data_IF_016845740353
#
_entry.id   IF_016845740353
#
_cell.length_a   1.000
_cell.length_b   1.000
_cell.length_c   1.000
_cell.angle_alpha   90.00
_cell.angle_beta   90.00
_cell.angle_gamma   90.00
#
_symmetry.space_group_name_H-M   'P 1'
#
loop_
_entity.id
_entity.type
_entity.pdbx_description
1 polymer ?
#
# COMPACT_ATOMS: atom_id res chain seq x y z
N UNK A 1 7.19 68.59 -46.26
CA UNK A 1 7.16 70.39 -46.00
C UNK A 1 6.68 70.81 -44.46
N UNK A 2 7.44 70.94 -43.98
CA UNK A 2 7.12 72.03 -42.65
C UNK A 2 6.04 72.17 -42.53
N UNK A 3 5.06 72.59 -40.90
CA UNK A 3 6.07 72.57 -39.86
C UNK A 3 4.32 73.64 -38.84
N UNK A 4 4.72 73.21 -37.54
CA UNK A 4 3.59 74.07 -36.93
C UNK A 4 2.61 73.81 -36.09
N UNK A 5 2.46 73.07 -35.17
CA UNK A 5 3.01 73.51 -33.17
C UNK A 5 1.49 74.76 -32.72
N UNK A 6 0.91 74.28 -31.98
CA UNK A 6 1.02 74.75 -30.32
C UNK A 6 0.04 73.74 -29.11
N UNK A 7 0.84 73.68 -28.28
CA UNK A 7 -0.27 73.90 -27.11
C UNK A 7 -1.01 74.75 -26.39
N UNK A 8 -1.30 74.31 -25.01
CA UNK A 8 -0.46 73.20 -23.91
C UNK A 8 -1.38 73.04 -23.39
N UNK A 9 -0.56 71.71 -22.62
CA UNK A 9 -0.02 72.12 -21.48
C UNK A 9 -0.82 72.67 -20.27
N UNK A 10 -1.22 71.91 -19.00
CA UNK A 10 -0.72 71.85 -17.96
C UNK A 10 -1.60 71.10 -16.63
N UNK A 11 -1.27 70.03 -15.75
CA UNK A 11 -1.47 69.94 -14.89
C UNK A 11 -0.50 70.41 -13.40
N UNK A 12 -1.33 70.84 -12.19
CA UNK A 12 -0.82 70.18 -11.09
C UNK A 12 -2.02 70.51 -10.10
N UNK A 13 -1.82 69.62 -8.92
CA UNK A 13 -0.72 69.43 -8.01
C UNK A 13 -1.42 67.99 -7.22
N UNK A 14 -1.03 67.62 -6.27
CA UNK A 14 -0.75 66.56 -5.24
C UNK A 14 -1.59 67.25 -3.80
N UNK A 15 -2.70 66.80 -3.27
CA UNK A 15 -2.94 67.40 -2.33
C UNK A 15 -2.15 66.33 -1.00
N UNK A 16 -1.98 66.35 -0.23
CA UNK A 16 -1.26 65.65 0.81
C UNK A 16 -2.05 65.12 2.03
N UNK A 17 -2.58 64.07 2.93
CA UNK A 17 -3.44 64.33 4.06
C UNK A 17 -2.77 64.35 5.03
N UNK A 18 -2.96 65.13 6.55
CA UNK A 18 -3.05 65.49 7.72
C UNK A 18 -3.38 64.42 8.11
N UNK A 19 -1.91 64.07 9.27
CA UNK A 19 -1.57 63.05 10.29
C UNK A 19 -2.92 62.71 11.56
N UNK A 20 -2.24 61.37 11.98
CA UNK A 20 -2.91 60.70 12.81
C UNK A 20 -2.91 61.69 14.71
N UNK A 21 -3.75 60.97 15.26
CA UNK A 21 -2.99 60.91 16.42
C UNK A 21 -3.84 59.33 16.92
N UNK A 22 -2.85 58.55 17.08
CA UNK A 22 -2.75 57.08 17.84
C UNK A 22 -2.46 57.79 19.36
N UNK A 23 -2.56 57.05 20.72
CA UNK A 23 -2.68 55.69 20.75
C UNK A 23 -3.70 55.47 22.03
N UNK A 24 -3.97 54.45 22.63
CA UNK A 24 -3.40 53.14 23.47
C UNK A 24 -4.22 52.20 23.33
N UNK A 25 -4.06 50.63 23.74
CA UNK A 25 -4.78 49.47 23.89
C UNK A 25 -5.11 49.19 25.01
N UNK A 26 -6.19 48.50 25.35
CA UNK A 26 -6.52 47.92 26.87
C UNK A 26 -5.40 47.62 27.53
N UNK A 27 -5.16 47.93 28.69
CA UNK A 27 -4.42 47.24 30.10
C UNK A 27 -5.37 45.86 30.41
N UNK A 28 -4.73 44.86 30.17
CA UNK A 28 -5.43 43.63 31.52
C UNK A 28 -4.79 43.85 32.69
N UNK A 29 -5.07 44.43 33.55
CA UNK A 29 -4.45 44.25 35.01
C UNK A 29 -5.37 43.47 35.98
N UNK A 30 -4.88 42.79 37.17
CA UNK A 30 -5.05 41.84 38.03
C UNK A 30 -5.83 42.65 39.18
N UNK A 31 -6.74 42.53 39.96
CA UNK A 31 -7.07 41.22 40.85
C UNK A 31 -8.47 41.75 41.49
N UNK A 32 -9.18 40.64 41.39
CA UNK A 32 -9.83 40.27 42.35
C UNK A 32 -10.94 40.89 43.22
N UNK A 33 -12.33 40.59 42.96
CA UNK A 33 -13.01 39.75 44.25
C UNK A 33 -14.42 38.91 43.79
N UNK A 34 -13.98 38.19 45.05
CA UNK A 34 -14.86 37.38 45.29
C UNK A 34 -16.40 37.10 45.96
N UNK A 35 -16.83 36.64 44.64
CA UNK A 35 -18.37 36.01 45.65
C UNK A 35 -18.70 34.53 44.27
N UNK A 36 -18.88 33.76 45.28
CA UNK A 36 -19.15 32.39 45.01
C UNK A 36 -20.71 32.35 44.71
N UNK A 37 -21.14 31.43 43.57
CA UNK A 37 -22.24 30.94 43.00
C UNK A 37 -21.76 29.79 42.46
N UNK A 38 -21.47 28.14 42.78
CA UNK A 38 -21.34 27.44 42.21
C UNK A 38 -22.67 26.42 42.37
N UNK A 39 -23.05 26.40 41.31
CA UNK A 39 -24.10 25.25 40.46
C UNK A 39 -23.19 24.09 39.29
N UNK A 40 -22.17 23.13 39.95
CA UNK A 40 -21.43 22.14 39.22
C UNK A 40 -22.59 21.28 38.31
N UNK A 41 -22.71 21.86 37.01
CA UNK A 41 -22.53 20.78 35.78
C UNK A 41 -21.35 20.05 35.63
N UNK A 42 -21.58 19.17 35.87
CA UNK A 42 -19.84 17.85 35.36
C UNK A 42 -20.53 17.25 34.23
N UNK A 43 -20.10 18.29 32.99
CA UNK A 43 -20.68 17.21 31.49
C UNK A 43 -19.68 18.09 30.82
N UNK A 44 -17.98 17.80 31.11
CA UNK A 44 -16.57 18.23 29.87
C UNK A 44 -15.62 17.67 29.92
N UNK A 45 -15.33 16.39 30.69
CA UNK A 45 -13.94 15.83 30.86
C UNK A 45 -13.67 14.46 29.45
N UNK A 46 -14.81 14.54 28.56
CA UNK A 46 -14.94 14.02 27.74
C UNK A 46 -14.41 14.63 26.49
N UNK A 47 -13.90 15.55 26.42
CA UNK A 47 -13.21 16.35 24.89
C UNK A 47 -11.62 17.08 25.13
N UNK A 48 -10.92 16.08 25.81
CA UNK A 48 -9.43 16.28 25.94
C UNK A 48 -8.56 15.47 26.08
N UNK A 49 -8.74 14.18 25.42
CA UNK A 49 -7.92 12.61 25.14
C UNK A 49 -8.71 12.68 23.73
N UNK A 50 -9.51 13.22 22.72
CA UNK A 50 -9.39 13.60 21.13
C UNK A 50 -8.45 14.16 20.92
N UNK A 51 -7.89 15.17 21.20
CA UNK A 51 -6.56 15.82 20.37
C UNK A 51 -5.46 15.59 20.74
N UNK A 52 -5.10 14.75 21.35
CA UNK A 52 -3.84 13.60 21.48
C UNK A 52 -3.48 12.83 20.81
N UNK A 53 -4.31 11.98 19.76
CA UNK A 53 -4.74 11.21 18.54
C UNK A 53 -4.41 11.44 17.32
N UNK A 54 -4.75 12.78 17.44
CA UNK A 54 -4.74 13.31 15.55
C UNK A 54 -6.21 12.34 15.60
N UNK A 55 -7.41 11.98 15.92
CA UNK A 55 -8.16 11.42 15.52
C UNK A 55 -9.57 12.40 15.97
N UNK A 56 -10.40 12.14 15.09
CA UNK A 56 -11.85 12.94 14.88
C UNK A 56 -12.73 12.87 15.91
N UNK A 57 -13.62 13.84 16.74
CA UNK A 57 -14.63 12.48 17.39
C UNK A 57 -15.37 11.67 17.26
N UNK A 58 -15.93 10.65 17.36
CA UNK A 58 -16.91 9.47 16.53
C UNK A 58 -18.51 10.67 16.01
N UNK A 59 -18.60 11.60 16.44
CA UNK A 59 -19.91 12.23 15.79
C UNK A 59 -18.86 13.15 14.27
N UNK A 60 -17.90 13.34 15.01
CA UNK A 60 -17.24 14.11 13.75
C UNK A 60 -16.74 13.29 12.20
N UNK A 61 -16.61 11.80 12.53
CA UNK A 61 -16.20 10.72 12.06
C UNK A 61 -17.25 10.04 11.32
N UNK A 62 -18.62 10.08 12.07
CA UNK A 62 -20.13 9.44 11.45
C UNK A 62 -20.36 10.53 10.01
N UNK A 63 -19.83 12.13 10.32
CA UNK A 63 -20.37 13.33 9.34
C UNK A 63 -19.42 12.81 8.14
N UNK A 64 -18.00 12.69 8.41
CA UNK A 64 -17.36 12.10 7.21
C UNK A 64 -17.75 11.42 6.38
N UNK A 65 -18.30 10.39 7.21
CA UNK A 65 -18.16 8.94 5.83
C UNK A 65 -19.61 9.11 5.89
N UNK A 66 -20.80 9.62 6.04
CA UNK A 66 -21.75 10.10 5.70
C UNK A 66 -21.78 11.40 4.16
N UNK A 67 -21.19 12.07 4.14
CA UNK A 67 -20.40 12.69 3.43
C UNK A 67 -19.49 12.14 2.37
N UNK A 68 -18.84 11.27 2.74
CA UNK A 68 -18.00 10.49 1.55
C UNK A 68 -18.94 9.45 1.08
N UNK A 69 -20.28 9.04 1.51
CA UNK A 69 -20.88 8.22 1.08
C UNK A 69 -21.99 8.62 0.27
N UNK A 70 -22.23 9.88 0.51
CA UNK A 70 -23.01 10.63 -0.47
C UNK A 70 -21.96 10.58 -2.45
N UNK A 71 -20.77 11.32 -1.77
CA UNK A 71 -20.52 10.94 -2.96
C UNK A 71 -19.84 10.09 -3.77
N UNK A 72 -19.98 8.41 -2.95
CA UNK A 72 -19.49 6.92 -3.42
C UNK A 72 -21.14 6.91 -3.78
N UNK A 73 -22.30 7.18 -3.73
CA UNK A 73 -23.34 7.26 -4.16
C UNK A 73 -23.62 8.04 -5.61
N UNK A 74 -23.28 9.53 -5.82
CA UNK A 74 -23.12 10.09 -7.07
C UNK A 74 -22.14 9.62 -8.27
N UNK A 75 -21.25 8.91 -7.66
CA UNK A 75 -19.84 7.96 -8.66
C UNK A 75 -20.29 6.91 -8.53
N UNK A 76 -21.26 5.96 -8.00
CA UNK A 76 -21.99 4.64 -8.46
C UNK A 76 -22.71 5.20 -9.42
N UNK A 77 -24.04 6.10 -9.25
CA UNK A 77 -24.69 6.49 -10.81
C UNK A 77 -24.00 7.26 -11.68
N UNK A 78 -22.73 7.87 -11.70
CA UNK A 78 -21.76 8.07 -12.86
C UNK A 78 -20.74 6.64 -13.81
N UNK A 79 -20.76 6.01 -12.86
CA UNK A 79 -20.50 4.39 -12.98
C UNK A 79 -21.61 3.48 -13.81
N UNK A 80 -22.53 4.04 -13.20
CA UNK A 80 -23.91 3.29 -14.24
C UNK A 80 -24.09 3.83 -15.04
N UNK A 81 -23.98 4.93 -15.55
CA UNK A 81 -23.96 5.70 -16.87
C UNK A 81 -22.70 5.24 -17.79
N UNK A 82 -22.00 4.35 -17.39
CA UNK A 82 -20.60 4.07 -17.90
C UNK A 82 -19.80 5.45 -18.08
N UNK A 83 -19.79 6.74 -17.48
CA UNK A 83 -18.53 7.49 -17.04
C UNK A 83 -17.50 7.56 -16.39
N UNK A 84 -16.81 6.67 -16.59
CA UNK A 84 -15.15 6.19 -15.39
C UNK A 84 -14.94 7.33 -14.92
N UNK A 85 -14.27 8.02 -16.30
CA UNK A 85 -13.57 9.23 -15.50
C UNK A 85 -14.06 10.21 -14.50
N UNK A 86 -14.73 10.68 -15.03
CA UNK A 86 -16.11 11.16 -14.33
C UNK A 86 -16.09 10.56 -12.55
N UNK A 87 -16.66 9.37 -12.67
CA UNK A 87 -16.96 8.36 -11.59
C UNK A 87 -15.85 8.52 -10.79
N UNK A 88 -14.44 8.08 -11.46
CA UNK A 88 -13.04 8.24 -10.38
C UNK A 88 -12.68 9.59 -9.99
N UNK A 89 -13.01 10.65 -10.73
CA UNK A 89 -12.77 12.27 -10.21
C UNK A 89 -13.92 11.71 -8.36
N UNK A 90 -15.09 11.92 -8.66
CA UNK A 90 -16.08 12.19 -7.94
C UNK A 90 -15.49 10.99 -6.38
N UNK A 91 -15.22 9.57 -6.96
CA UNK A 91 -14.63 9.10 -5.71
C UNK A 91 -13.36 9.27 -5.15
N UNK A 92 -12.65 10.43 -6.21
CA UNK A 92 -11.22 10.91 -5.49
C UNK A 92 -11.00 11.77 -4.53
N UNK A 93 -12.80 12.54 -4.76
CA UNK A 93 -13.23 13.76 -3.48
C UNK A 93 -13.98 13.15 -2.63
N UNK A 94 -14.76 11.70 -2.55
CA UNK A 94 -14.98 11.11 -1.74
C UNK A 94 -13.90 10.36 -0.36
N UNK A 95 -12.34 10.41 -0.90
CA UNK A 95 -11.85 9.81 -0.13
C UNK A 95 -10.61 10.98 -0.07
N UNK A 96 -10.92 12.31 -0.25
CA UNK A 96 -10.20 13.22 0.41
C UNK A 96 -11.20 13.84 2.02
N UNK A 97 -12.65 13.34 1.55
CA UNK A 97 -13.03 13.63 2.83
C UNK A 97 -13.03 12.49 3.99
N UNK A 98 -12.43 11.57 3.55
CA UNK A 98 -12.40 10.47 4.73
C UNK A 98 -10.38 10.56 5.25
N UNK A 99 -10.23 10.39 6.74
CA UNK A 99 -9.27 10.39 7.39
C UNK A 99 -8.36 8.98 7.07
N UNK A 100 -7.22 9.16 7.08
CA UNK A 100 -6.51 8.01 6.90
C UNK A 100 -6.39 6.69 7.42
N UNK A 101 -7.14 6.88 8.42
CA UNK A 101 -6.93 6.14 9.70
C UNK A 101 -8.31 5.02 9.66
N UNK A 102 -9.08 5.26 8.48
CA UNK A 102 -10.44 4.60 7.77
C UNK A 102 -10.43 3.64 7.12
N UNK A 103 -8.91 2.52 7.14
CA UNK A 103 -8.82 1.61 6.63
C UNK A 103 -9.86 1.26 5.65
N UNK A 104 -10.85 0.49 6.25
CA UNK A 104 -12.38 -0.06 5.15
C UNK A 104 -13.00 0.68 3.85
N UNK A 105 -13.04 1.88 4.95
CA UNK A 105 -14.15 2.61 4.28
C UNK A 105 -13.40 3.44 2.79
N UNK A 106 -11.61 3.42 3.17
CA UNK A 106 -10.55 4.00 2.22
C UNK A 106 -10.94 2.48 0.95
N UNK A 107 -10.89 1.47 1.71
CA UNK A 107 -10.65 0.30 0.73
C UNK A 107 -11.57 0.00 -0.31
N UNK A 108 -13.28 0.40 0.23
CA UNK A 108 -14.45 0.20 -0.55
C UNK A 108 -14.64 1.13 -1.51
N UNK A 109 -13.78 2.34 -1.41
CA UNK A 109 -13.50 3.15 -2.29
C UNK A 109 -12.60 2.86 -3.04
N UNK A 110 -11.40 2.76 -2.87
CA UNK A 110 -10.53 2.45 -3.83
C UNK A 110 -10.69 0.71 -5.05
N UNK A 111 -11.42 -0.26 -4.12
CA UNK A 111 -12.04 -1.12 -4.57
C UNK A 111 -13.14 -0.59 -5.93
N UNK A 112 -13.62 0.40 -5.87
CA UNK A 112 -14.57 1.00 -7.33
C UNK A 112 -13.13 1.74 -7.77
N UNK A 113 -12.99 2.45 -7.65
CA UNK A 113 -11.96 3.26 -8.57
C UNK A 113 -11.06 2.33 -9.65
N UNK A 114 -10.71 0.84 -8.44
CA UNK A 114 -9.95 -0.18 -9.35
C UNK A 114 -10.94 -0.77 -10.48
N UNK A 115 -12.12 -0.21 -10.13
CA UNK A 115 -13.38 -1.18 -11.30
C UNK A 115 -13.77 -0.19 -11.90
N UNK A 116 -13.23 0.93 -11.81
CA UNK A 116 -13.22 1.95 -13.24
C UNK A 116 -12.21 1.73 -13.82
N UNK A 117 -11.22 1.79 -13.81
CA UNK A 117 -9.70 1.44 -14.65
C UNK A 117 -9.72 0.27 -15.26
N UNK A 118 -10.12 -0.74 -13.97
CA UNK A 118 -10.42 -1.99 -15.13
C UNK A 118 -11.26 -1.93 -16.26
N UNK A 119 -12.32 -1.24 -16.20
CA UNK A 119 -13.10 -0.37 -17.69
C UNK A 119 -12.47 -0.13 -18.66
N UNK A 120 -11.97 0.91 -18.01
CA UNK A 120 -11.05 2.02 -18.72
C UNK A 120 -9.41 1.35 -19.51
N UNK A 121 -9.32 0.03 -19.60
CA UNK A 121 -8.00 -0.80 -19.54
C UNK A 121 -7.14 -0.41 -19.13
N UNK A 122 -6.87 1.02 -18.11
CA UNK A 122 -6.01 1.31 -17.35
C UNK A 122 -5.07 0.29 -16.16
N UNK A 123 -4.64 -1.06 -16.70
CA UNK A 123 -4.39 -1.66 -15.72
C UNK A 123 -3.13 -1.57 -14.72
N UNK A 124 -2.35 -0.35 -15.43
CA UNK A 124 -1.22 0.00 -14.14
C UNK A 124 -2.39 0.55 -13.07
N UNK A 125 -2.97 1.90 -12.86
CA UNK A 125 -3.82 2.33 -11.91
C UNK A 125 -4.88 1.56 -11.34
N UNK A 126 -5.62 0.61 -12.09
CA UNK A 126 -6.26 -0.38 -11.66
C UNK A 126 -5.27 -1.32 -10.55
N UNK A 127 -3.86 -1.69 -10.56
CA UNK A 127 -3.14 -2.43 -9.64
C UNK A 127 -3.15 -1.85 -8.60
N UNK A 128 -2.96 -0.27 -8.61
CA UNK A 128 -2.21 0.62 -7.47
C UNK A 128 -3.35 1.22 -6.68
N UNK A 129 -5.09 0.80 -7.35
CA UNK A 129 -5.84 1.26 -6.17
C UNK A 129 -6.42 -0.10 -5.67
N UNK A 130 -6.03 -1.14 -6.26
CA UNK A 130 -6.27 -2.03 -5.82
C UNK A 130 -5.12 -2.51 -4.25
N UNK A 131 -3.64 -2.43 -4.96
CA UNK A 131 -2.63 -2.48 -3.84
C UNK A 131 -3.00 -1.43 -2.69
N UNK A 132 -3.37 0.18 -2.45
CA UNK A 132 -3.89 0.74 -1.57
C UNK A 132 -5.11 0.07 -1.19
N UNK A 133 -5.90 -0.38 -1.24
CA UNK A 133 -7.24 -1.09 -0.79
C UNK A 133 -6.62 -2.20 0.35
N UNK A 134 -5.92 -3.39 -0.70
CA UNK A 134 -5.68 -4.15 0.03
C UNK A 134 -4.51 -4.19 1.39
N UNK A 135 -3.66 -2.92 0.95
CA UNK A 135 -2.85 -2.08 1.95
C UNK A 135 -3.61 -1.65 3.45
N UNK A 136 -4.85 -1.53 3.14
CA UNK A 136 -5.69 -0.44 4.43
C UNK A 136 -6.43 -1.86 4.74
N UNK A 137 -6.92 -3.11 4.30
CA UNK A 137 -7.25 -4.17 4.64
C UNK A 137 -6.78 -4.73 5.71
N UNK A 138 -5.46 -5.15 5.17
CA UNK A 138 -4.39 -5.88 6.15
C UNK A 138 -3.54 -5.25 7.38
N UNK A 139 -4.21 -3.82 7.66
CA UNK A 139 -3.59 -3.23 8.78
C UNK A 139 -4.82 -3.44 9.45
N UNK A 140 -6.41 -2.79 9.12
CA UNK A 140 -7.77 -3.38 9.87
C UNK A 140 -7.84 -5.25 10.30
N UNK A 141 -7.57 -5.89 9.28
CA UNK A 141 -7.52 -7.36 9.45
C UNK A 141 -6.58 -8.33 8.99
N UNK A 142 -5.36 -7.82 10.13
CA UNK A 142 -4.10 -8.77 9.37
C UNK A 142 -4.51 -10.07 8.74
N UNK A 143 -3.77 -10.79 8.21
CA UNK A 143 -3.81 -12.29 7.47
C UNK A 143 -2.64 -12.60 8.14
N UNK A 144 -1.44 -11.89 7.39
CA UNK A 144 0.07 -12.72 7.32
C UNK A 144 0.60 -12.34 8.77
N UNK A 145 0.58 -13.75 9.66
CA UNK A 145 1.43 -13.59 11.05
C UNK A 145 2.60 -13.12 10.88
N UNK A 146 3.42 -11.81 11.43
CA UNK A 146 4.44 -10.86 11.35
C UNK A 146 5.60 -12.42 12.25
N UNK A 147 6.51 -13.10 10.78
CA UNK A 147 7.60 -13.62 11.84
C UNK A 147 8.29 -12.75 12.19
N UNK A 148 8.10 -12.54 13.71
CA UNK A 148 9.35 -11.29 14.66
C UNK A 148 10.98 -12.40 13.82
N UNK A 149 11.57 -11.82 13.09
CA UNK A 149 12.85 -12.36 12.66
C UNK A 149 13.61 -12.04 14.27
N UNK A 150 13.73 -12.64 14.61
CA UNK A 150 14.68 -13.38 16.16
C UNK A 150 15.97 -13.18 15.54
N UNK A 151 16.94 -11.98 15.15
CA UNK A 151 18.18 -12.27 14.96
C UNK A 151 18.78 -13.09 15.68
N UNK A 152 18.99 -14.67 15.29
CA UNK A 152 19.90 -15.05 16.03
C UNK A 152 21.32 -14.63 15.66
N UNK A 153 21.81 -13.99 16.68
CA UNK A 153 23.65 -13.60 16.76
C UNK A 153 24.14 -14.73 17.12
N UNK A 154 24.86 -15.28 15.51
CA UNK A 154 26.03 -16.44 15.71
C UNK A 154 27.13 -16.48 17.00
N UNK A 155 27.18 -16.47 17.85
CA UNK A 155 28.35 -16.67 18.97
C UNK A 155 28.45 -18.09 18.54
N UNK A 156 30.09 -18.17 17.87
CA UNK A 156 30.59 -19.40 17.78
C UNK A 156 31.26 -19.40 19.20
N UNK A 157 31.00 -20.91 18.98
CA UNK A 157 31.49 -21.86 20.49
C UNK A 157 32.33 -22.63 19.72
N UNK A 158 33.86 -22.67 19.99
CA UNK A 158 34.75 -23.11 19.87
C UNK A 158 34.72 -24.25 20.67
N UNK A 159 35.14 -25.57 20.11
CA UNK A 159 35.51 -26.58 20.54
C UNK A 159 36.41 -26.69 22.04
N UNK A 160 36.31 -26.66 22.83
CA UNK A 160 37.35 -27.25 24.31
C UNK A 160 37.16 -28.23 25.19
N UNK A 161 37.92 -29.25 25.54
CA UNK A 161 37.35 -30.20 26.29
C UNK A 161 38.17 -30.17 27.53
N UNK A 162 37.32 -30.42 28.91
CA UNK A 162 38.22 -30.52 29.86
C UNK A 162 37.37 -31.46 31.33
N UNK A 163 37.27 -32.47 31.72
CA UNK A 163 37.92 -32.86 32.70
C UNK A 163 36.79 -32.67 34.13
N UNK A 164 35.71 -33.52 34.75
CA UNK A 164 35.87 -34.10 36.02
C UNK A 164 36.00 -33.20 36.62
N UNK A 165 35.56 -33.22 38.39
CA UNK A 165 35.25 -33.95 39.72
C UNK A 165 34.33 -33.09 40.04
N UNK A 166 34.11 -33.87 41.24
CA UNK A 166 33.00 -34.66 42.26
C UNK A 166 32.53 -33.35 43.41
N UNK A 167 31.78 -33.02 44.49
CA UNK A 167 32.06 -32.57 45.60
C UNK A 167 30.57 -31.31 46.15
N UNK A 168 29.68 -32.45 46.82
CA UNK A 168 29.01 -31.70 47.67
C UNK A 168 28.69 -30.30 48.27
N UNK A 169 27.58 -30.29 48.52
CA UNK A 169 27.14 -28.37 49.44
C UNK A 169 25.56 -28.38 49.14
N UNK A 170 24.49 -28.69 49.87
CA UNK A 170 23.19 -28.11 50.88
C UNK A 170 22.85 -26.63 50.81
N UNK A 171 21.84 -26.73 50.41
CA UNK A 171 20.80 -25.81 51.47
C UNK A 171 20.98 -24.09 50.65
N UNK A 172 19.84 -23.86 50.20
CA UNK A 172 18.61 -22.91 50.90
C UNK A 172 17.44 -22.73 50.62
N UNK A 173 16.28 -22.91 50.77
CA UNK A 173 14.47 -22.81 51.23
C UNK A 173 14.67 -21.48 51.25
N UNK A 174 13.49 -21.42 50.71
CA UNK A 174 12.51 -20.32 51.65
C UNK A 174 12.64 -18.52 50.62
N UNK A 175 12.15 -18.04 49.59
CA UNK A 175 10.83 -17.30 49.79
C UNK A 175 10.16 -17.45 48.38
N UNK A 176 8.93 -17.24 48.73
CA UNK A 176 8.14 -16.53 47.37
C UNK A 176 7.61 -15.40 47.61
N UNK A 177 7.94 -14.69 46.62
CA UNK A 177 6.26 -13.71 46.29
C UNK A 177 7.01 -12.40 45.28
N UNK A 178 6.13 -13.06 44.18
CA UNK A 178 5.97 -11.69 43.09
C UNK A 178 4.98 -11.99 42.04
N UNK A 179 4.00 -11.51 42.22
CA UNK A 179 2.66 -11.42 41.29
C UNK A 179 3.16 -11.84 39.43
N UNK A 180 2.83 -12.30 38.99
CA UNK A 180 2.70 -12.11 37.29
C UNK A 180 1.35 -11.77 37.03
N UNK A 181 1.47 -10.63 36.58
CA UNK A 181 0.11 -10.25 35.87
C UNK A 181 1.07 -11.24 33.98
N UNK A 182 0.02 -11.82 33.46
CA UNK A 182 0.63 -12.19 32.49
C UNK A 182 -0.62 -11.94 31.89
N UNK A 183 -0.38 -10.53 31.20
CA UNK A 183 -1.51 -10.68 29.77
C UNK A 183 -0.31 -10.79 28.42
N UNK A 184 -0.93 -12.56 28.46
CA UNK A 184 -0.93 -13.34 26.75
C UNK A 184 -1.81 -12.52 26.01
N UNK A 185 -0.73 -11.97 24.85
CA UNK A 185 -1.65 -11.84 23.38
C UNK A 185 -0.76 -11.91 22.29
N UNK A 186 -0.75 -13.51 22.76
CA UNK A 186 -0.30 -14.20 22.00
C UNK A 186 -1.29 -15.21 20.89
N UNK A 187 -2.32 -14.99 20.93
CA UNK A 187 -3.23 -16.37 20.33
C UNK A 187 -3.94 -16.19 19.12
N UNK A 188 -3.21 -16.85 18.02
CA UNK A 188 -3.92 -17.47 16.78
C UNK A 188 -5.32 -17.36 16.53
N UNK A 189 -5.52 -16.47 15.67
CA UNK A 189 -7.34 -16.18 15.01
C UNK A 189 -7.12 -17.37 13.85
N UNK A 190 -7.06 -18.89 14.56
CA UNK A 190 -8.18 -19.86 13.23
C UNK A 190 -9.95 -19.45 13.52
N UNK A 191 -10.34 -19.07 12.97
CA UNK A 191 -11.73 -18.98 12.63
C UNK A 191 -12.51 -20.27 13.48
N UNK A 192 -12.91 -19.71 15.29
CA UNK A 192 -12.99 -20.70 16.04
C UNK A 192 -12.68 -20.55 17.28
N UNK A 193 -12.35 -19.32 17.72
CA UNK A 193 -12.12 -19.07 19.08
C UNK A 193 -13.02 -18.60 19.73
N UNK A 194 -13.14 -19.74 20.79
CA UNK A 194 -14.50 -19.94 21.40
C UNK A 194 -14.57 -18.58 22.87
N UNK A 195 -14.93 -17.84 22.94
CA UNK A 195 -15.06 -16.68 24.14
C UNK A 195 -16.08 -17.22 25.00
N UNK A 196 -15.58 -17.91 25.86
CA UNK A 196 -16.35 -18.22 27.14
C UNK A 196 -16.74 -16.70 27.62
N UNK A 197 -17.56 -16.94 27.60
CA UNK A 197 -18.78 -15.39 28.57
C UNK A 197 -18.59 -16.42 30.07
N UNK A 198 -18.29 -15.05 31.21
CA UNK A 198 -18.29 -15.34 32.57
C UNK A 198 -19.69 -15.88 32.72
N UNK A 199 -19.77 -16.80 33.66
CA UNK A 199 -21.40 -17.56 34.14
C UNK A 199 -22.21 -16.23 35.17
N UNK A 200 -21.19 -15.47 35.78
CA UNK A 200 -21.41 -14.12 36.31
C UNK A 200 -22.09 -12.90 36.08
N UNK A 201 -22.12 -12.43 34.76
CA UNK A 201 -22.73 -11.72 33.75
C UNK A 201 -24.17 -11.69 33.89
N UNK A 202 -25.06 -11.20 34.06
CA UNK A 202 -26.31 -10.79 33.84
C UNK A 202 -27.25 -10.81 32.34
N UNK A 203 -28.19 -11.94 32.10
CA UNK A 203 -28.38 -11.81 30.80
C UNK A 203 -28.85 -10.35 29.56
N UNK A 204 -28.38 -10.05 30.24
CA UNK A 204 -28.92 -8.07 28.96
C UNK A 204 -27.41 -7.86 29.26
N UNK A 205 -26.07 -8.51 29.60
CA UNK A 205 -24.55 -8.78 29.57
C UNK A 205 -24.18 -9.09 28.57
N UNK A 206 -24.52 -10.32 28.73
CA UNK A 206 -24.48 -12.10 27.59
C UNK A 206 -25.14 -11.46 26.14
N UNK A 207 -26.25 -10.73 26.38
CA UNK A 207 -26.57 -9.97 25.21
C UNK A 207 -26.06 -9.45 24.06
N UNK A 208 -25.99 -8.30 25.17
CA UNK A 208 -24.90 -7.26 24.33
C UNK A 208 -23.66 -7.60 24.33
N UNK A 209 -22.70 -8.33 24.77
CA UNK A 209 -21.72 -9.22 24.60
C UNK A 209 -21.87 -10.05 23.16
N UNK A 210 -22.74 -10.63 22.85
CA UNK A 210 -23.08 -11.48 22.07
C UNK A 210 -23.10 -10.82 20.29
N UNK A 211 -24.64 -9.72 20.68
CA UNK A 211 -24.44 -8.41 19.71
C UNK A 211 -23.16 -7.99 19.16
N UNK A 212 -22.34 -7.57 20.18
CA UNK A 212 -20.72 -6.50 19.93
C UNK A 212 -20.18 -8.18 19.08
N UNK A 213 -20.02 -9.14 19.36
CA UNK A 213 -19.46 -10.20 18.82
C UNK A 213 -20.12 -10.52 17.37
N UNK A 214 -21.80 -10.38 16.98
CA UNK A 214 -21.90 -10.89 16.06
C UNK A 214 -21.58 -9.47 14.61
N UNK A 215 -21.71 -8.37 15.31
CA UNK A 215 -21.50 -7.02 14.67
C UNK A 215 -19.70 -7.14 13.91
N UNK A 216 -18.44 -7.26 14.80
CA UNK A 216 -17.54 -7.71 14.64
C UNK A 216 -17.35 -9.29 13.11
N UNK A 217 -18.20 -10.16 13.58
CA UNK A 217 -18.10 -11.10 12.32
C UNK A 217 -18.91 -10.61 11.11
N UNK A 218 -19.68 -9.79 11.27
CA UNK A 218 -20.11 -9.06 10.16
C UNK A 218 -19.54 -8.24 9.60
N UNK A 219 -18.55 -7.47 10.45
CA UNK A 219 -17.62 -6.11 9.71
C UNK A 219 -16.54 -7.54 8.86
N UNK A 220 -16.09 -8.43 9.66
CA UNK A 220 -15.36 -9.45 8.81
C UNK A 220 -15.44 -9.74 7.85
N UNK A 221 -16.90 -10.28 7.53
CA UNK A 221 -17.35 -10.87 6.22
C UNK A 221 -17.15 -9.98 4.65
N UNK A 222 -17.50 -8.32 5.44
CA UNK A 222 -17.40 -7.19 4.59
C UNK A 222 -15.95 -7.24 4.58
N UNK A 223 -14.88 -6.91 5.04
CA UNK A 223 -13.58 -6.88 5.09
C UNK A 223 -13.47 -7.99 4.07
N UNK A 224 -13.96 -9.43 4.27
CA UNK A 224 -13.48 -10.47 3.20
C UNK A 224 -13.65 -10.46 2.30
N UNK A 225 -15.28 -9.85 1.73
CA UNK A 225 -15.71 -9.59 0.42
C UNK A 225 -15.26 -8.58 -0.59
N UNK A 226 -14.32 -7.20 0.54
CA UNK A 226 -13.89 -5.85 -0.54
C UNK A 226 -12.68 -6.85 -0.67
N UNK A 227 -11.99 -7.34 0.29
CA UNK A 227 -10.85 -8.30 -0.25
C UNK A 227 -11.03 -8.76 -0.90
N UNK A 228 -11.54 -9.63 -1.27
CA UNK A 228 -12.22 -10.88 -2.35
C UNK A 228 -12.00 -10.12 -4.04
N UNK A 229 -12.88 -9.06 -4.03
CA UNK A 229 -13.12 -8.10 -4.57
C UNK A 229 -11.57 -7.62 -5.46
N UNK A 230 -11.12 -6.91 -4.23
CA UNK A 230 -9.67 -6.07 -4.99
C UNK A 230 -8.23 -7.28 -5.19
N UNK A 231 -8.83 -8.50 -4.64
CA UNK A 231 -7.68 -10.08 -5.58
C UNK A 231 -8.10 -9.76 -6.88
N UNK A 232 -9.13 -10.28 -6.92
CA UNK A 232 -10.23 -10.48 -8.35
C UNK A 232 -9.62 -9.62 -9.51
N UNK A 233 -10.29 -8.28 -8.84
CA UNK A 233 -9.25 -7.10 -9.95
C UNK A 233 -7.59 -7.19 -10.33
N UNK A 234 -7.36 -6.92 -9.15
CA UNK A 234 -5.78 -6.79 -9.30
C UNK A 234 -4.89 -8.05 -10.15
N UNK A 235 -5.93 -9.45 -9.86
CA UNK A 235 -5.60 -10.68 -10.59
C UNK A 235 -5.75 -10.22 -12.09
N UNK A 236 -6.73 -9.75 -12.55
CA UNK A 236 -7.10 -9.46 -13.56
C UNK A 236 -6.70 -8.21 -14.51
N UNK A 237 -6.26 -7.25 -13.56
CA UNK A 237 -5.62 -6.36 -14.53
C UNK A 237 -3.78 -6.91 -14.05
N UNK A 238 -3.15 -7.61 -13.48
CA UNK A 238 -1.67 -8.12 -13.94
C UNK A 238 -1.87 -9.03 -15.33
N UNK A 239 -2.86 -9.55 -14.96
CA UNK A 239 -3.34 -11.02 -16.25
C UNK A 239 -3.01 -10.22 -17.90
N UNK A 240 -3.73 -8.71 -17.68
CA UNK A 240 -4.21 -8.54 -18.96
C UNK A 240 -3.31 -7.27 -19.08
N UNK A 241 -2.58 -7.11 -18.51
CA UNK A 241 -1.12 -6.05 -18.75
C UNK A 241 -0.77 -6.33 -20.07
N UNK A 242 -0.46 -5.60 -20.96
CA UNK A 242 0.06 -5.75 -22.09
C UNK A 242 1.85 -6.13 -21.71
N UNK A 243 2.39 -7.07 -22.68
CA UNK A 243 3.93 -7.48 -22.35
C UNK A 243 4.80 -6.29 -22.62
N UNK A 244 5.70 -5.51 -21.42
CA UNK A 244 6.74 -4.35 -21.58
C UNK A 244 7.50 -5.67 -22.27
N UNK A 245 8.27 -4.65 -22.89
CA UNK A 245 9.84 -5.37 -23.14
C UNK A 245 10.43 -4.39 -22.46
N UNK A 246 10.97 -5.03 -21.43
CA UNK A 246 12.43 -4.26 -20.48
C UNK A 246 13.44 -3.24 -20.64
N UNK A 247 13.49 -2.75 -22.08
CA UNK A 247 14.21 -2.11 -22.39
C UNK A 247 13.73 -1.07 -23.39
N UNK A 248 12.99 -0.65 -23.48
CA UNK A 248 11.84 0.41 -24.34
C UNK A 248 12.02 1.44 -23.49
N UNK A 249 12.48 1.39 -22.02
CA UNK A 249 12.83 2.24 -21.44
C UNK A 249 14.60 2.86 -21.57
N UNK A 250 15.31 2.19 -21.66
CA UNK A 250 16.67 2.74 -22.82
C UNK A 250 16.41 3.21 -24.02
N UNK A 251 16.14 4.40 -23.60
CA UNK A 251 15.86 5.81 -24.66
C UNK A 251 17.50 5.36 -26.35
N UNK A 252 16.07 5.04 -27.23
CA UNK A 252 16.43 5.18 -28.74
C UNK A 252 17.80 6.51 -28.81
N UNK A 253 19.12 5.70 -29.21
CA UNK A 253 20.25 6.78 -29.38
C UNK A 253 20.51 8.14 -30.47
N UNK A 254 18.84 8.66 -30.31
CA UNK A 254 18.97 9.41 -31.84
C UNK A 254 17.66 10.77 -31.63
N UNK A 255 16.92 10.49 -30.90
CA UNK A 255 16.41 12.12 -30.56
C UNK A 255 16.78 12.83 -29.45
N UNK A 256 16.74 13.98 -30.27
CA UNK A 256 17.34 15.31 -29.88
C UNK A 256 16.58 15.64 -28.69
N UNK A 257 17.12 16.95 -27.80
CA UNK A 257 16.49 16.90 -25.87
C UNK A 257 15.38 17.68 -26.24
N UNK A 258 14.15 17.70 -25.73
CA UNK A 258 13.03 18.87 -25.29
C UNK A 258 13.83 19.64 -24.79
N UNK A 259 13.68 21.07 -24.87
CA UNK A 259 14.06 22.34 -24.10
C UNK A 259 13.06 22.18 -22.77
N UNK A 260 14.13 22.46 -21.91
CA UNK A 260 13.59 22.50 -20.46
C UNK A 260 12.72 23.93 -20.28
N UNK A 261 11.55 24.17 -19.53
CA UNK A 261 11.19 24.72 -18.68
C UNK A 261 10.04 24.72 -17.65
N UNK A 262 9.46 24.58 -16.89
CA UNK A 262 8.86 24.37 -15.70
C UNK A 262 8.50 22.98 -14.70
N UNK A 263 8.61 23.44 -13.06
CA UNK A 263 7.72 22.91 -12.01
C UNK A 263 8.56 21.97 -12.10
N UNK A 264 9.58 21.83 -10.44
CA UNK A 264 9.90 20.75 -9.58
C UNK A 264 8.98 20.69 -8.39
N UNK A 265 7.51 19.95 -8.54
CA UNK A 265 6.73 19.55 -7.27
C UNK A 265 5.67 18.19 -7.90
N UNK A 266 6.19 17.13 -7.20
CA UNK A 266 5.56 16.03 -6.82
C UNK A 266 5.05 14.83 -8.33
N UNK A 267 5.79 13.95 -8.21
CA UNK A 267 5.31 12.63 -8.30
C UNK A 267 6.55 11.75 -8.12
N UNK A 268 6.46 10.66 -7.14
CA UNK A 268 7.17 9.73 -6.69
C UNK A 268 6.81 8.99 -7.64
N UNK A 269 7.28 9.13 -8.93
CA UNK A 269 7.60 7.63 -10.40
C UNK A 269 8.38 6.94 -9.97
N UNK A 270 7.87 5.49 -8.81
CA UNK A 270 8.51 4.70 -8.73
C UNK A 270 9.04 4.15 -10.28
N UNK A 271 10.38 4.19 -10.53
CA UNK A 271 10.61 3.79 -12.34
C UNK A 271 11.03 2.35 -12.17
N UNK A 272 10.18 1.61 -11.40
CA UNK A 272 10.37 0.35 -11.63
C UNK A 272 9.35 -0.58 -12.57
N UNK A 273 10.36 -0.90 -13.89
CA UNK A 273 9.58 -1.76 -14.83
C UNK A 273 9.25 -2.86 -14.51
N UNK A 274 8.51 -3.52 -14.09
CA UNK A 274 7.93 -4.99 -13.52
C UNK A 274 8.07 -5.56 -15.12
N UNK A 275 8.98 -6.80 -14.68
CA UNK A 275 8.71 -7.98 -16.11
C UNK A 275 7.37 -8.59 -16.09
N UNK A 276 6.72 -8.52 -17.42
CA UNK A 276 6.01 -9.55 -18.02
C UNK A 276 6.05 -10.46 -17.26
N UNK A 277 7.13 -11.31 -17.14
CA UNK A 277 6.39 -12.55 -16.77
C UNK A 277 6.74 -12.22 -14.82
N UNK A 278 6.79 -11.36 -14.08
CA UNK A 278 6.61 -11.17 -12.63
C UNK A 278 5.20 -10.75 -12.77
N UNK A 279 4.43 -9.90 -13.36
CA UNK A 279 3.62 -9.21 -13.27
C UNK A 279 2.32 -10.79 -13.50
N UNK A 280 2.75 -11.17 -14.62
CA UNK A 280 1.82 -12.70 -14.88
C UNK A 280 1.71 -13.86 -13.91
N UNK A 281 3.11 -13.77 -13.33
CA UNK A 281 2.92 -14.39 -11.87
C UNK A 281 2.75 -14.06 -10.82
N UNK A 282 2.43 -12.99 -10.03
CA UNK A 282 2.00 -12.41 -9.43
C UNK A 282 0.16 -11.90 -9.34
N UNK A 283 -0.05 -12.21 -10.71
CA UNK A 283 -1.39 -12.31 -11.01
C UNK A 283 -1.84 -14.50 -10.80
N UNK A 284 -0.95 -14.89 -10.83
CA UNK A 284 -1.11 -16.50 -11.14
C UNK A 284 -1.24 -16.47 -9.46
N UNK A 285 -0.38 -15.64 -8.48
CA UNK A 285 -0.36 -15.82 -6.94
C UNK A 285 -1.61 -15.02 -6.21
N UNK A 286 -2.32 -14.24 -6.78
CA UNK A 286 -4.02 -14.16 -6.30
C UNK A 286 -4.77 -14.74 -6.76
N UNK A 287 -4.98 -15.32 -7.79
CA UNK A 287 -5.91 -16.37 -7.85
C UNK A 287 -5.81 -17.58 -6.97
N UNK A 288 -4.27 -18.39 -6.68
CA UNK A 288 -4.75 -19.28 -5.67
C UNK A 288 -4.91 -18.51 -4.51
N UNK A 289 -4.44 -17.41 -3.88
CA UNK A 289 -4.76 -16.67 -2.93
C UNK A 289 -6.32 -17.06 -2.95
N UNK A 290 -7.43 -16.87 -3.88
CA UNK A 290 -8.80 -16.65 -3.93
C UNK A 290 -8.94 -18.06 -3.83
N UNK A 291 -8.43 -19.19 -4.61
CA UNK A 291 -8.76 -20.32 -4.36
C UNK A 291 -8.56 -20.92 -3.09
N UNK A 292 -7.06 -21.14 -2.78
CA UNK A 292 -7.10 -21.68 -1.72
C UNK A 292 -7.68 -21.36 -0.10
N UNK A 293 -7.98 -20.33 0.01
CA UNK A 293 -8.55 -19.77 1.07
C UNK A 293 -10.21 -19.87 0.90
N UNK A 294 -10.59 -20.59 2.38
CA UNK A 294 -12.04 -21.08 1.83
C UNK A 294 -12.84 -20.28 2.16
N UNK A 295 -12.68 -18.50 2.79
CA UNK A 295 -13.29 -17.71 3.44
C UNK A 295 -13.96 -16.88 2.07
N UNK A 296 -12.23 -16.34 0.93
CA UNK A 296 -12.23 -15.88 -0.13
C UNK A 296 -13.08 -16.74 -0.89
N UNK A 297 -12.77 -18.28 -1.06
CA UNK A 297 -13.52 -19.09 -2.08
C UNK A 297 -15.28 -18.98 -1.86
N UNK A 298 -15.72 -18.89 -0.52
CA UNK A 298 -17.06 -18.85 -0.28
C UNK A 298 -17.62 -17.30 -0.43
N UNK A 299 -16.96 -16.26 -0.43
CA UNK A 299 -17.57 -14.66 -0.50
C UNK A 299 -17.38 -14.22 -2.18
N UNK A 300 -16.73 -15.27 -3.07
CA UNK A 300 -16.73 -15.27 -4.39
C UNK A 300 -18.19 -15.70 -5.43
N UNK A 301 -18.94 -14.92 -6.36
CA UNK A 301 -19.80 -14.82 -6.76
C UNK A 301 -19.34 -16.23 -8.01
N UNK A 302 -20.40 -17.40 -8.51
CA UNK A 302 -20.38 -18.14 -8.75
C UNK A 302 -19.83 -17.87 -10.45
N UNK A 303 -19.78 -16.34 -10.88
CA UNK A 303 -19.69 -16.40 -12.06
C UNK A 303 -18.30 -16.22 -12.41
N UNK A 304 -17.84 -15.46 -11.66
CA UNK A 304 -16.16 -15.33 -10.73
C UNK A 304 -15.54 -16.83 -10.36
N UNK A 305 -16.05 -17.28 -9.65
CA UNK A 305 -15.14 -18.98 -9.44
C UNK A 305 -14.92 -19.33 -10.79
N UNK A 306 -15.99 -19.11 -11.64
CA UNK A 306 -15.59 -20.20 -13.00
C UNK A 306 -14.41 -19.25 -13.92
N UNK A 307 -14.29 -18.06 -13.52
CA UNK A 307 -13.03 -16.98 -14.04
C UNK A 307 -11.97 -17.34 -13.67
N UNK A 308 -11.59 -17.66 -12.47
CA UNK A 308 -10.43 -17.74 -11.15
C UNK A 308 -10.14 -19.19 -11.73
N UNK A 309 -10.68 -20.05 -11.93
CA UNK A 309 -10.51 -21.04 -12.28
C UNK A 309 -10.05 -21.66 -13.74
N UNK A 310 -10.30 -21.04 -15.06
CA UNK A 310 -9.67 -20.44 -16.09
C UNK A 310 -8.52 -20.22 -16.21
N UNK A 311 -8.75 -18.84 -15.47
CA UNK A 311 -7.31 -18.17 -15.22
C UNK A 311 -5.92 -19.50 -14.22
N UNK A 312 -6.67 -20.05 -13.62
CA UNK A 312 -5.42 -20.89 -13.38
C UNK A 312 -5.03 -21.76 -13.98
N UNK A 313 -5.89 -22.51 -15.38
CA UNK A 313 -5.36 -23.03 -16.25
C UNK A 313 -4.71 -22.41 -17.34
N UNK A 314 -5.23 -21.20 -17.63
CA UNK A 314 -4.29 -20.43 -18.67
C UNK A 314 -2.93 -19.35 -18.62
N UNK A 315 -3.29 -19.77 -17.43
CA UNK A 315 -2.26 -18.42 -16.80
C UNK A 315 -0.68 -19.36 -16.37
N UNK A 316 -0.38 -20.92 -16.41
CA UNK A 316 0.89 -21.05 -16.60
C UNK A 316 1.58 -21.43 -17.68
N UNK A 317 0.88 -21.79 -18.44
CA UNK A 317 1.63 -21.75 -19.91
C UNK A 317 2.61 -20.49 -20.50
N UNK A 318 1.34 -19.45 -20.03
CA UNK A 318 1.57 -17.73 -20.55
C UNK A 318 2.86 -17.59 -19.48
N UNK A 319 2.88 -17.96 -17.85
CA UNK A 319 4.04 -17.35 -17.55
C UNK A 319 5.17 -18.06 -18.21
N UNK A 320 5.00 -19.42 -18.36
CA UNK A 320 6.53 -20.21 -18.93
C UNK A 320 7.04 -19.49 -20.18
N UNK A 321 6.00 -19.57 -21.15
CA UNK A 321 6.30 -18.48 -22.28
C UNK A 321 6.94 -16.99 -22.29
N UNK A 322 6.36 -16.10 -21.33
CA UNK A 322 7.01 -14.85 -20.88
C UNK A 322 8.40 -15.01 -20.87
N UNK A 323 8.80 -15.95 -19.27
CA UNK A 323 9.78 -16.19 -19.03
C UNK A 323 10.99 -16.33 -20.00
N UNK A 324 10.73 -17.73 -20.73
CA UNK A 324 11.44 -18.21 -21.68
C UNK A 324 12.07 -16.59 -22.64
N UNK A 325 11.15 -16.19 -23.12
CA UNK A 325 11.12 -14.78 -23.84
C UNK A 325 12.19 -13.88 -23.04
N UNK A 326 11.49 -13.35 -22.01
CA UNK A 326 12.30 -12.12 -21.43
C UNK A 326 13.57 -12.87 -21.42
N UNK A 327 14.75 -14.46 -20.73
CA UNK A 327 15.40 -14.73 -20.64
C UNK A 327 16.50 -14.63 -21.73
N UNK A 328 15.51 -15.07 -22.91
CA UNK A 328 16.18 -15.40 -24.36
C UNK A 328 16.54 -14.26 -24.55
N UNK A 329 15.55 -13.31 -24.26
CA UNK A 329 16.15 -11.37 -24.68
C UNK A 329 17.11 -10.63 -24.25
N UNK A 330 17.25 -11.25 -22.77
CA UNK A 330 18.25 -10.62 -21.84
C UNK A 330 19.56 -11.57 -22.10
N UNK A 331 19.61 -12.97 -22.35
CA UNK A 331 21.20 -13.65 -22.80
C UNK A 331 21.38 -12.84 -24.15
N UNK A 332 20.38 -12.79 -24.92
CA UNK A 332 20.81 -11.97 -26.63
C UNK A 332 22.13 -10.62 -25.97
N UNK A 333 20.75 -10.00 -25.70
CA UNK A 333 21.77 -8.42 -25.15
C UNK A 333 23.05 -8.76 -24.48
N UNK A 334 23.08 -9.76 -23.35
CA UNK A 334 24.40 -10.05 -22.60
C UNK A 334 25.62 -10.35 -23.84
N UNK A 335 25.00 -10.99 -24.27
CA UNK A 335 25.86 -11.56 -25.71
C UNK A 335 26.44 -10.57 -26.81
N UNK A 336 25.21 -9.71 -26.98
CA UNK A 336 25.85 -8.35 -27.86
C UNK A 336 26.56 -7.58 -27.37
N UNK A 337 26.65 -7.11 -25.98
CA UNK A 337 27.42 -6.27 -25.21
C UNK A 337 28.66 -6.94 -25.39
N UNK A 338 28.78 -8.46 -24.59
CA UNK A 338 30.23 -9.40 -24.64
C UNK A 338 30.61 -8.88 -26.14
N UNK A 339 29.99 -9.64 -27.47
CA UNK A 339 30.64 -9.02 -28.66
C UNK A 339 30.65 -7.73 -28.83
N UNK A 340 30.36 -6.79 -28.22
CA UNK A 340 30.72 -5.21 -28.72
C UNK A 340 31.64 -5.23 -27.83
N UNK A 341 32.50 -5.69 -26.42
CA UNK A 341 34.07 -5.55 -26.24
C UNK A 341 34.87 -6.68 -26.48
N UNK A 342 33.94 -7.72 -27.18
CA UNK A 342 35.02 -8.55 -27.77
C UNK A 342 35.83 -8.27 -29.55
N UNK A 343 34.82 -7.66 -30.00
CA UNK A 343 34.93 -6.93 -31.34
C UNK A 343 36.47 -6.44 -31.72
N UNK A 344 36.38 -5.44 -31.09
CA UNK A 344 38.23 -4.87 -31.02
C UNK A 344 39.16 -6.02 -31.18
N UNK A 345 38.90 -7.17 -30.72
CA UNK A 345 40.32 -8.03 -30.45
C UNK A 345 39.83 -9.05 -31.53
N UNK A 346 38.87 -9.24 -32.94
CA UNK A 346 38.40 -10.27 -33.23
C UNK A 346 37.95 -11.41 -32.69
N UNK A 347 36.87 -11.38 -32.12
CA UNK A 347 36.45 -12.59 -30.93
C UNK A 347 35.24 -11.93 -30.69
N UNK A 348 34.34 -13.44 -30.78
CA UNK A 348 32.71 -13.43 -30.26
C UNK A 348 32.37 -14.22 -29.42
N UNK A 349 31.44 -13.87 -28.77
CA UNK A 349 30.77 -14.43 -27.47
C UNK A 349 30.37 -16.17 -28.25
N UNK A 350 30.18 -16.21 -29.51
CA UNK A 350 29.99 -17.47 -30.54
C UNK A 350 30.73 -18.46 -30.75
N UNK A 351 32.21 -18.04 -30.31
CA UNK A 351 33.25 -18.50 -30.53
C UNK A 351 33.99 -19.57 -29.58
N UNK A 352 33.10 -19.20 -28.38
CA UNK A 352 33.22 -19.91 -27.36
C UNK A 352 32.00 -20.76 -26.98
N UNK A 353 32.74 -22.00 -27.39
CA UNK A 353 31.51 -23.56 -26.50
C UNK A 353 31.51 -23.43 -25.68
N UNK A 354 30.69 -23.96 -24.77
CA UNK A 354 30.16 -24.57 -23.36
C UNK A 354 30.00 -26.31 -23.57
N UNK A 355 30.66 -26.87 -23.08
CA UNK A 355 29.85 -28.15 -22.97
C UNK A 355 29.79 -28.97 -21.75
N UNK A 356 29.13 -29.42 -20.90
CA UNK A 356 28.50 -29.97 -19.25
C UNK A 356 29.26 -30.90 -19.30
N UNK A 357 30.47 -31.72 -19.00
CA UNK A 357 30.63 -33.08 -18.53
C UNK A 357 30.10 -33.48 -17.42
N UNK A 358 29.72 -34.96 -17.32
CA UNK A 358 29.26 -36.01 -16.98
C UNK A 358 29.60 -35.93 -15.39
N UNK A 359 30.33 -34.96 -14.72
CA UNK A 359 30.35 -34.88 -13.00
C UNK A 359 30.18 -33.00 -13.19
N UNK A 360 29.50 -32.42 -13.72
CA UNK A 360 29.08 -31.64 -13.74
C UNK A 360 30.21 -29.92 -13.80
N UNK A 361 31.32 -30.60 -14.30
CA UNK A 361 32.16 -29.55 -14.70
C UNK A 361 31.87 -29.08 -16.01
N UNK A 362 31.94 -27.80 -15.93
CA UNK A 362 31.99 -26.70 -17.68
C UNK A 362 33.22 -27.09 -18.03
N UNK A 363 33.61 -27.09 -19.89
CA UNK A 363 34.47 -27.16 -19.87
C UNK A 363 34.27 -25.86 -21.48
N UNK A 364 34.87 -25.26 -21.61
CA UNK A 364 34.76 -24.12 -22.19
C UNK A 364 36.08 -24.46 -23.54
N UNK A 365 35.61 -24.61 -25.13
CA UNK A 365 36.13 -25.18 -26.28
C UNK A 365 35.95 -23.67 -27.18
N UNK A 366 37.40 -23.11 -27.74
CA UNK A 366 37.26 -21.99 -28.41
C UNK A 366 37.51 -22.44 -29.98
N UNK A 367 36.24 -22.52 -30.27
CA UNK A 367 36.28 -22.82 -32.03
C UNK A 367 37.33 -21.52 -32.86
N UNK A 368 38.48 -21.14 -32.85
CA UNK A 368 38.94 -20.23 -33.26
C UNK A 368 39.01 -20.18 -34.90
N UNK A 369 38.22 -18.96 -35.41
CA UNK A 369 37.78 -18.61 -37.03
C UNK A 369 39.44 -18.55 -37.41
N UNK A 370 39.72 -19.89 -37.99
CA UNK A 370 41.12 -19.34 -38.90
C UNK A 370 41.13 -18.40 -40.37
N UNK A 371 41.69 -17.48 -39.95
CA UNK A 371 42.37 -16.69 -41.56
C UNK A 371 43.34 -15.74 -40.37
N UNK A 372 44.60 -16.05 -41.49
CA UNK A 372 45.49 -15.25 -41.19
C UNK A 372 45.68 -13.67 -41.32
#
# INVERSE_FOLDING_TARGET
>A
MSFKADGPKTRPERVKPPADPTPTPPTWSTKAASRRSSTSSISSTRSFHSAVSGRFSPTSETRMVSASNELKAQANALFARAEYVSAISTYDRALAELPRYLDYEMAVLQSNVAACHVKLEQWKDAVEACEAGLGGLEREMPTKTKKTKTEKTKTKTKTGHQKRTKGDGKINSDTESDSEGHSDWGQQNKGGTVVELPSSLGEEDVAKTLAALSLSDARRADITRIRVKLLLRRARSRSSMPAVSTFDSFGSPGGAPPNSSSDPTSSKTSNGTSSTWSTLSAALEDYTLLRDTPAYWAALPPSDRKTVQLALVNLPPRIEAAKQREVSEMMGKLKDLGNTVLKPFGLSTDMFKVSQGEGGGYSLSFEGGGKG
#
